data_IF_599595503085
#
_entry.id   IF_599595503085
#
_cell.length_a   1.000
_cell.length_b   1.000
_cell.length_c   1.000
_cell.angle_alpha   90.00
_cell.angle_beta   90.00
_cell.angle_gamma   90.00
#
_symmetry.space_group_name_H-M   'P 1'
#
loop_
_entity.id
_entity.type
_entity.pdbx_description
1 polymer ?
#
# COMPACT_ATOMS: atom_id res chain seq x y z
N UNK A 1 -30.52 32.04 -13.71
CA UNK A 1 -29.87 32.29 -13.35
C UNK A 1 -28.99 32.54 -12.19
N UNK A 2 -30.42 31.48 -11.13
CA UNK A 2 -29.81 31.17 -9.77
C UNK A 2 -28.82 29.95 -9.79
N UNK A 3 -29.43 29.29 -11.14
CA UNK A 3 -29.09 27.78 -11.55
C UNK A 3 -27.34 27.83 -11.87
N UNK A 4 -27.18 28.41 -12.52
CA UNK A 4 -25.57 28.89 -13.09
C UNK A 4 -24.95 29.11 -12.11
N UNK A 5 -24.94 30.04 -10.88
CA UNK A 5 -24.23 30.23 -9.91
C UNK A 5 -24.45 29.12 -9.05
N UNK A 6 -25.68 28.17 -8.57
CA UNK A 6 -25.22 27.09 -8.12
C UNK A 6 -24.69 26.14 -8.45
N UNK A 7 -24.66 25.62 -10.13
CA UNK A 7 -23.75 24.40 -10.38
C UNK A 7 -22.56 25.00 -10.24
N UNK A 8 -22.05 26.61 -10.20
CA UNK A 8 -20.39 26.67 -10.32
C UNK A 8 -20.05 26.27 -8.96
N UNK A 9 -21.14 26.83 -8.27
CA UNK A 9 -20.80 26.84 -6.68
C UNK A 9 -20.40 25.26 -6.03
N UNK A 10 -21.12 24.45 -6.38
CA UNK A 10 -21.21 22.94 -6.38
C UNK A 10 -20.07 22.53 -6.93
N UNK A 11 -19.77 22.57 -8.23
CA UNK A 11 -18.42 22.11 -8.75
C UNK A 11 -16.95 22.53 -8.38
N UNK A 12 -16.80 23.82 -7.97
CA UNK A 12 -16.57 24.54 -6.60
C UNK A 12 -16.24 23.61 -5.34
N UNK A 13 -16.94 23.44 -4.96
CA UNK A 13 -16.96 22.74 -3.55
C UNK A 13 -16.59 21.10 -3.65
N UNK A 14 -17.27 20.53 -4.97
CA UNK A 14 -16.52 19.18 -5.23
C UNK A 14 -15.35 18.88 -5.73
N UNK A 15 -14.21 19.94 -6.37
CA UNK A 15 -13.19 20.05 -7.05
C UNK A 15 -12.48 20.25 -5.91
N UNK A 16 -12.59 21.32 -4.99
CA UNK A 16 -11.45 21.24 -3.62
C UNK A 16 -11.74 20.21 -2.66
N UNK A 17 -13.04 19.64 -2.76
CA UNK A 17 -13.40 18.50 -1.59
C UNK A 17 -12.30 16.96 -2.07
N UNK A 18 -12.52 17.13 -3.74
CA UNK A 18 -11.75 15.75 -4.64
C UNK A 18 -10.29 16.12 -4.26
N UNK A 19 -9.95 16.72 -4.54
CA UNK A 19 -8.81 17.30 -4.41
C UNK A 19 -7.76 17.36 -3.08
N UNK A 20 -8.38 18.07 -2.05
CA UNK A 20 -7.96 18.04 0.01
C UNK A 20 -8.23 15.88 -0.35
N UNK A 21 -9.46 15.50 -0.56
CA UNK A 21 -9.12 14.40 0.05
C UNK A 21 -8.19 13.16 -0.92
N UNK A 22 -7.85 13.49 -2.26
CA UNK A 22 -6.75 12.71 -2.77
C UNK A 22 -5.52 13.28 -2.56
N UNK A 23 -5.16 14.57 -2.00
CA UNK A 23 -3.94 15.03 -1.22
C UNK A 23 -4.04 14.11 0.23
N UNK A 24 -4.86 13.82 1.45
CA UNK A 24 -4.99 13.92 1.68
C UNK A 24 -4.87 12.10 2.10
N UNK A 25 -5.25 11.12 0.71
CA UNK A 25 -5.07 10.00 1.06
C UNK A 25 -3.97 9.65 0.59
N UNK A 26 -3.14 10.39 -0.20
CA UNK A 26 -2.31 9.89 -0.89
C UNK A 26 -0.98 10.24 0.13
N UNK A 27 -1.26 11.31 1.00
CA UNK A 27 -0.03 11.82 2.13
C UNK A 27 -0.24 10.74 3.11
N UNK A 28 -1.45 10.88 3.78
CA UNK A 28 -1.43 10.46 5.44
C UNK A 28 -1.90 9.12 5.08
N UNK A 29 -1.66 8.06 4.10
CA UNK A 29 -1.65 6.79 4.11
C UNK A 29 -3.38 6.49 4.04
N UNK A 30 -4.13 5.37 3.54
CA UNK A 30 -5.59 5.03 3.33
C UNK A 30 -6.22 4.67 4.64
N UNK A 31 -6.37 6.41 4.89
CA UNK A 31 -7.36 6.57 6.65
C UNK A 31 -8.83 5.62 6.20
N UNK A 32 -8.71 4.49 5.12
CA UNK A 32 -10.00 3.72 5.16
C UNK A 32 -11.29 4.02 4.25
N UNK A 33 -11.80 2.98 4.11
CA UNK A 33 -12.79 3.09 3.21
C UNK A 33 -13.95 4.08 2.75
N UNK A 34 -13.85 5.09 3.99
CA UNK A 34 -14.25 6.13 4.05
C UNK A 34 -14.23 6.93 2.93
N UNK A 35 -12.71 7.09 2.74
CA UNK A 35 -12.09 7.76 1.75
C UNK A 35 -12.26 7.80 0.46
N UNK A 36 -12.19 6.65 0.49
CA UNK A 36 -12.57 6.54 -1.14
C UNK A 36 -13.62 6.45 -1.97
N UNK A 37 -15.08 6.14 -1.08
CA UNK A 37 -16.45 6.51 -0.94
C UNK A 37 -16.10 8.61 -1.27
N UNK A 38 -15.83 8.77 -0.75
CA UNK A 38 -15.56 10.53 -0.75
C UNK A 38 -15.15 10.98 -2.41
N UNK A 39 -14.09 10.09 -2.56
CA UNK A 39 -13.39 10.26 -3.71
C UNK A 39 -14.30 9.90 -4.83
N UNK A 40 -14.65 8.66 -4.95
CA UNK A 40 -15.21 8.30 -5.90
C UNK A 40 -16.85 9.28 -6.56
N UNK A 41 -17.43 9.03 -4.90
CA UNK A 41 -18.77 10.05 -5.17
C UNK A 41 -18.41 11.81 -5.77
N UNK A 42 -17.50 12.47 -5.46
CA UNK A 42 -16.58 13.94 -5.65
C UNK A 42 -16.51 13.44 -7.30
N UNK A 43 -15.89 12.25 -7.49
CA UNK A 43 -15.54 11.90 -9.17
C UNK A 43 -16.83 12.09 -9.89
N UNK A 44 -18.21 11.62 -9.13
CA UNK A 44 -19.28 11.23 -9.52
C UNK A 44 -19.98 12.81 -10.22
N UNK A 45 -19.95 12.88 -8.74
CA UNK A 45 -20.61 14.82 -8.64
C UNK A 45 -20.31 15.49 -10.04
N UNK A 46 -18.53 15.63 -9.76
CA UNK A 46 -18.17 16.05 -10.73
C UNK A 46 -17.90 16.15 -12.19
N UNK A 47 -18.39 14.82 -12.61
CA UNK A 47 -18.74 14.00 -14.30
C UNK A 47 -20.04 14.82 -14.72
N UNK A 48 -20.73 14.22 -13.11
CA UNK A 48 -22.18 14.91 -13.85
C UNK A 48 -22.57 16.16 -13.79
N UNK A 49 -22.02 17.17 -12.54
CA UNK A 49 -22.14 18.31 -13.19
C UNK A 49 -21.53 19.18 -14.47
N UNK A 50 -20.40 18.33 -14.74
CA UNK A 50 -19.99 18.85 -16.35
C UNK A 50 -21.07 18.32 -17.71
N UNK A 51 -21.61 17.30 -17.05
CA UNK A 51 -22.35 16.90 -18.12
C UNK A 51 -23.44 17.34 -18.45
N UNK A 52 -24.02 17.58 -16.96
CA UNK A 52 -24.88 18.84 -16.97
C UNK A 52 -25.24 20.25 -17.70
N UNK A 53 -23.69 20.57 -17.35
CA UNK A 53 -23.34 22.10 -18.36
C UNK A 53 -23.13 21.93 -19.93
N UNK A 54 -22.82 20.57 -20.26
CA UNK A 54 -22.86 20.30 -21.82
C UNK A 54 -24.22 20.25 -22.21
N UNK A 55 -24.87 19.72 -21.82
CA UNK A 55 -26.65 19.45 -22.06
C UNK A 55 -27.33 21.09 -21.98
N UNK A 56 -27.76 21.70 -21.03
CA UNK A 56 -27.78 22.77 -20.84
C UNK A 56 -27.73 23.43 -22.09
N UNK A 57 -28.79 24.30 -22.67
CA UNK A 57 -29.11 25.04 -23.55
C UNK A 57 -27.97 26.15 -23.14
N UNK A 58 -27.68 26.82 -23.92
CA UNK A 58 -26.78 28.19 -23.33
C UNK A 58 -27.79 29.35 -22.93
N UNK A 59 -28.12 30.13 -21.87
CA UNK A 59 -28.74 31.41 -21.64
C UNK A 59 -28.36 32.06 -22.02
N UNK A 60 -28.94 33.27 -22.27
CA UNK A 60 -28.76 34.20 -22.87
C UNK A 60 -27.72 35.41 -22.53
N UNK A 61 -26.76 35.63 -23.14
CA UNK A 61 -25.38 35.80 -22.52
C UNK A 61 -25.37 37.35 -21.28
N UNK A 62 -25.14 36.16 -20.33
CA UNK A 62 -24.47 38.00 -19.05
C UNK A 62 -23.05 37.79 -19.68
N UNK A 63 -23.02 39.33 -20.35
CA UNK A 63 -21.14 39.62 -19.87
C UNK A 63 -20.42 39.06 -18.89
N UNK A 64 -19.67 38.35 -19.69
CA UNK A 64 -18.86 37.34 -19.12
C UNK A 64 -17.86 38.57 -18.09
N UNK A 65 -17.47 38.83 -17.28
CA UNK A 65 -16.90 38.97 -15.86
C UNK A 65 -15.50 37.69 -16.00
N UNK A 66 -14.82 38.06 -17.39
CA UNK A 66 -13.30 37.47 -17.35
C UNK A 66 -12.84 36.85 -15.82
N UNK A 67 -13.25 35.64 -15.88
CA UNK A 67 -12.88 35.15 -14.67
C UNK A 67 -11.39 34.95 -14.68
N UNK A 68 -10.01 34.72 -13.60
CA UNK A 68 -8.70 34.76 -14.31
C UNK A 68 -9.01 33.26 -14.34
N UNK A 69 -7.83 33.01 -15.16
CA UNK A 69 -7.56 31.65 -15.52
C UNK A 69 -6.94 30.45 -14.07
N UNK A 70 -6.29 31.30 -12.89
CA UNK A 70 -5.78 30.71 -12.27
C UNK A 70 -6.89 30.20 -11.30
N UNK A 71 -8.14 31.20 -11.28
CA UNK A 71 -9.25 31.06 -10.43
C UNK A 71 -10.08 29.32 -11.05
N UNK A 72 -10.46 29.47 -12.12
CA UNK A 72 -10.69 28.34 -13.23
C UNK A 72 -10.36 27.24 -12.82
N UNK A 73 -9.05 27.03 -12.70
CA UNK A 73 -8.08 26.24 -12.12
C UNK A 73 -7.81 26.06 -10.83
N UNK A 74 -8.42 27.03 -9.84
CA UNK A 74 -8.01 26.46 -8.16
C UNK A 74 -9.50 25.79 -8.28
N UNK A 75 -11.14 26.61 -8.44
CA UNK A 75 -12.28 25.97 -8.39
C UNK A 75 -12.71 25.03 -9.42
N UNK A 76 -12.35 24.62 -10.32
CA UNK A 76 -12.71 23.49 -11.06
C UNK A 76 -13.92 23.76 -12.14
N UNK A 77 -14.09 25.49 -11.99
CA UNK A 77 -15.46 26.44 -12.92
C UNK A 77 -14.99 25.67 -14.65
N UNK A 78 -16.29 25.19 -15.26
CA UNK A 78 -16.16 25.35 -16.69
C UNK A 78 -16.69 26.45 -16.79
N UNK A 79 -16.18 27.25 -17.77
CA UNK A 79 -15.74 28.09 -19.00
C UNK A 79 -15.76 28.10 -20.63
N UNK A 80 -16.99 28.47 -21.03
CA UNK A 80 -16.93 28.07 -22.75
C UNK A 80 -16.26 28.81 -23.50
N UNK A 81 -15.76 30.21 -22.53
CA UNK A 81 -14.57 31.02 -23.18
C UNK A 81 -12.95 30.57 -23.30
N UNK A 82 -12.63 30.01 -22.02
CA UNK A 82 -11.30 29.88 -22.23
C UNK A 82 -11.15 28.47 -21.92
N UNK A 83 -11.55 27.56 -23.11
CA UNK A 83 -11.56 25.90 -23.43
C UNK A 83 -10.57 25.31 -22.99
N UNK A 84 -9.08 25.66 -23.07
CA UNK A 84 -7.54 25.48 -22.78
C UNK A 84 -8.07 25.60 -20.83
N UNK A 85 -8.39 25.98 -20.24
CA UNK A 85 -7.93 26.30 -18.93
C UNK A 85 -9.05 25.16 -18.26
N UNK A 86 -10.29 25.05 -18.82
CA UNK A 86 -11.61 24.12 -18.39
C UNK A 86 -10.62 22.59 -18.76
N UNK A 87 -10.30 22.71 -19.94
CA UNK A 87 -9.51 21.26 -20.07
C UNK A 87 -8.31 20.94 -18.90
N UNK A 88 -7.90 21.36 -18.76
CA UNK A 88 -6.21 21.21 -17.86
C UNK A 88 -7.27 20.87 -16.63
N UNK A 89 -8.16 21.74 -16.43
CA UNK A 89 -8.69 21.60 -14.70
C UNK A 89 -9.14 19.87 -15.03
N UNK A 90 -9.99 19.65 -16.14
CA UNK A 90 -10.65 18.01 -16.02
C UNK A 90 -9.55 17.37 -15.89
N UNK A 91 -8.09 17.39 -16.98
CA UNK A 91 -7.12 16.65 -16.59
C UNK A 91 -6.08 16.63 -15.29
N UNK A 92 -6.87 17.81 -14.54
CA UNK A 92 -5.81 17.38 -13.63
C UNK A 92 -6.53 16.82 -11.98
N UNK A 93 -7.76 17.35 -12.41
CA UNK A 93 -8.80 16.16 -11.15
C UNK A 93 -8.38 14.07 -11.53
N UNK A 94 -8.55 14.16 -13.54
CA UNK A 94 -8.11 12.75 -13.71
C UNK A 94 -6.94 12.50 -13.15
N UNK A 95 -6.07 12.87 -13.39
CA UNK A 95 -4.49 12.97 -12.63
C UNK A 95 -4.35 12.70 -10.84
N UNK A 96 -5.11 13.17 -10.56
CA UNK A 96 -5.38 12.75 -9.14
C UNK A 96 -6.00 11.65 -8.88
N UNK A 97 -6.93 11.50 -9.56
CA UNK A 97 -7.93 9.79 -9.34
C UNK A 97 -6.93 8.82 -10.26
N UNK A 98 -6.14 9.06 -11.02
CA UNK A 98 -5.48 7.98 -11.71
C UNK A 98 -3.97 7.94 -10.55
N UNK A 99 -3.40 8.88 -9.48
CA UNK A 99 -2.51 8.68 -8.62
C UNK A 99 -3.03 7.84 -7.57
N UNK A 100 -4.62 7.98 -7.05
CA UNK A 100 -5.18 7.50 -6.32
C UNK A 100 -5.01 5.75 -6.29
N UNK A 101 -5.57 5.93 -7.92
CA UNK A 101 -5.55 4.60 -8.06
C UNK A 101 -4.36 3.56 -8.43
N UNK A 102 -3.17 4.08 -8.70
CA UNK A 102 -1.92 3.61 -8.76
C UNK A 102 -1.72 3.58 -7.64
N UNK A 103 -1.93 4.23 -6.48
CA UNK A 103 -1.70 3.99 -5.15
C UNK A 103 -2.22 2.36 -4.56
N UNK A 104 -3.41 2.36 -4.77
CA UNK A 104 -4.53 1.63 -5.08
C UNK A 104 -3.61 0.12 -5.21
N UNK A 105 -4.08 0.06 -6.55
CA UNK A 105 -4.17 -0.61 -7.54
C UNK A 105 -2.37 -1.09 -8.37
N UNK A 106 -1.54 -0.48 -7.88
CA UNK A 106 -0.12 -0.92 -8.47
C UNK A 106 0.27 -2.06 -7.89
N UNK A 107 0.08 -2.47 -6.68
CA UNK A 107 0.43 -3.98 -5.81
C UNK A 107 -0.47 -4.91 -6.58
N UNK A 108 -1.59 -5.18 -7.47
CA UNK A 108 -2.52 -6.31 -7.61
C UNK A 108 -2.60 -6.30 -9.31
N UNK A 109 -1.88 -5.07 -9.77
CA UNK A 109 -1.61 -5.12 -11.40
C UNK A 109 0.22 -5.29 -11.88
N UNK A 110 1.07 -4.35 -11.02
CA UNK A 110 2.04 -4.50 -12.07
C UNK A 110 2.71 -5.55 -10.88
N UNK A 111 2.66 -6.14 -9.60
CA UNK A 111 3.28 -6.83 -9.07
C UNK A 111 2.94 -8.05 -8.65
N UNK A 112 1.49 -8.62 -9.60
CA UNK A 112 1.33 -10.37 -9.95
C UNK A 112 2.78 -11.06 -9.42
N UNK A 113 2.94 -11.64 -8.15
CA UNK A 113 3.61 -12.65 -7.86
C UNK A 113 3.50 -14.10 -7.55
N UNK A 114 2.73 -14.75 -9.14
CA UNK A 114 2.10 -15.84 -8.91
C UNK A 114 3.66 -17.02 -8.87
N UNK A 115 4.96 -16.47 -9.16
CA UNK A 115 6.47 -17.45 -8.85
C UNK A 115 6.98 -17.15 -7.35
N UNK A 116 5.97 -16.48 -6.94
CA UNK A 116 7.04 -16.16 -5.52
C UNK A 116 7.05 -17.31 -4.72
N UNK A 117 8.61 -17.50 -4.25
CA UNK A 117 8.66 -18.35 -3.02
C UNK A 117 8.95 -17.39 -1.93
N UNK A 118 8.90 -17.85 -1.13
CA UNK A 118 8.68 -17.44 0.59
C UNK A 118 8.77 -18.25 1.72
N UNK A 119 10.01 -18.19 2.79
CA UNK A 119 9.88 -18.72 4.03
C UNK A 119 10.14 -17.99 5.13
N UNK A 120 8.60 -17.68 5.51
CA UNK A 120 8.68 -16.74 7.23
C UNK A 120 8.22 -17.26 8.30
N UNK A 121 9.37 -17.17 9.23
CA UNK A 121 9.24 -17.34 10.78
C UNK A 121 8.02 -16.53 10.94
N UNK A 122 6.65 -17.62 12.00
CA UNK A 122 6.09 -17.42 12.66
C UNK A 122 6.41 -17.06 13.96
N UNK A 123 5.30 -17.17 15.02
CA UNK A 123 5.14 -17.29 16.33
C UNK A 123 6.38 -18.20 16.87
N UNK A 124 7.40 -18.20 17.44
CA UNK A 124 8.49 -18.83 18.35
C UNK A 124 8.15 -18.91 19.43
N UNK A 125 8.38 -20.31 20.34
CA UNK A 125 7.90 -20.45 22.04
C UNK A 125 9.37 -20.43 22.19
N UNK A 126 9.45 -21.26 23.36
CA UNK A 126 10.41 -21.51 24.20
C UNK A 126 10.77 -23.28 23.55
N UNK A 127 9.56 -24.22 23.13
CA UNK A 127 10.09 -25.24 22.47
C UNK A 127 9.11 -25.70 21.58
N UNK A 128 8.49 -24.64 20.90
CA UNK A 128 7.72 -24.82 19.07
C UNK A 128 8.11 -23.38 18.64
N UNK A 129 8.05 -23.72 17.22
CA UNK A 129 8.66 -22.50 16.23
C UNK A 129 7.54 -22.88 14.78
N UNK A 130 6.91 -22.03 14.64
CA UNK A 130 5.90 -21.92 13.65
C UNK A 130 6.63 -21.43 12.36
N UNK A 131 7.25 -22.27 10.93
CA UNK A 131 7.15 -21.05 10.00
C UNK A 131 6.36 -21.96 8.73
N UNK A 132 6.21 -20.76 7.81
CA UNK A 132 5.27 -20.61 7.09
C UNK A 132 6.01 -20.83 5.16
N UNK A 133 6.25 -21.40 5.12
CA UNK A 133 6.70 -21.46 3.47
C UNK A 133 5.43 -21.75 2.14
N UNK A 134 6.21 -20.45 1.11
CA UNK A 134 5.38 -20.87 -0.59
C UNK A 134 6.24 -21.53 -0.85
N UNK A 135 5.90 -22.46 -1.91
CA UNK A 135 6.82 -22.85 -2.86
C UNK A 135 6.20 -23.69 -4.15
N UNK A 136 5.73 -22.87 -5.16
CA UNK A 136 5.48 -23.37 -6.63
C UNK A 136 6.55 -23.75 -7.55
N UNK A 137 7.45 -24.76 -6.65
CA UNK A 137 8.22 -25.79 -7.62
C UNK A 137 7.16 -26.84 -8.33
N UNK A 138 7.19 -26.54 -9.32
CA UNK A 138 6.81 -27.36 -10.72
C UNK A 138 8.17 -28.52 -10.83
N UNK A 139 8.51 -29.88 -10.55
CA UNK A 139 6.71 -30.65 -9.97
C UNK A 139 6.91 -31.53 -8.70
N UNK A 140 7.34 -30.25 -7.61
CA UNK A 140 7.77 -30.48 -6.31
C UNK A 140 6.44 -30.51 -5.28
N UNK A 141 5.91 -31.41 -5.42
CA UNK A 141 4.54 -31.88 -4.26
C UNK A 141 4.51 -31.48 -2.94
N UNK A 142 6.08 -31.19 -2.30
CA UNK A 142 5.86 -31.59 -1.21
C UNK A 142 7.26 -30.52 -0.94
N UNK A 143 7.59 -29.91 0.66
CA UNK A 143 8.45 -29.24 0.87
C UNK A 143 9.21 -29.49 2.27
N UNK A 144 10.10 -30.11 2.16
CA UNK A 144 10.94 -31.10 3.72
C UNK A 144 11.58 -29.60 3.79
N UNK A 145 11.67 -29.71 5.36
CA UNK A 145 12.00 -28.79 6.06
C UNK A 145 13.06 -29.59 7.17
N UNK A 146 14.38 -28.96 7.23
CA UNK A 146 15.22 -29.59 8.07
C UNK A 146 16.31 -28.47 8.85
N UNK A 147 15.99 -28.68 10.11
CA UNK A 147 16.28 -27.91 11.44
C UNK A 147 17.72 -28.37 12.54
N UNK A 148 18.65 -27.80 12.85
CA UNK A 148 19.70 -28.48 13.32
C UNK A 148 20.01 -27.19 14.64
N UNK A 149 20.56 -27.57 15.70
CA UNK A 149 20.96 -26.39 16.58
C UNK A 149 22.15 -26.16 15.90
N UNK A 150 22.40 -24.33 16.40
CA UNK A 150 23.53 -23.75 15.75
C UNK A 150 25.05 -24.42 16.75
N UNK A 151 24.88 -24.67 17.83
CA UNK A 151 25.74 -25.44 18.89
C UNK A 151 26.03 -26.87 18.67
N UNK A 152 25.46 -27.68 17.91
CA UNK A 152 25.66 -29.22 17.88
C UNK A 152 26.11 -29.24 16.03
N UNK A 153 27.31 -28.88 16.08
CA UNK A 153 27.92 -29.46 14.28
C UNK A 153 27.96 -30.68 14.17
N UNK A 154 27.74 -32.00 14.93
CA UNK A 154 27.76 -33.04 14.75
C UNK A 154 26.16 -33.97 14.66
N UNK A 155 25.31 -33.29 15.09
CA UNK A 155 23.92 -33.97 15.51
C UNK A 155 23.13 -34.01 14.34
N UNK A 156 22.63 -35.29 13.59
CA UNK A 156 21.69 -35.55 12.80
C UNK A 156 20.67 -34.37 12.57
N UNK A 157 20.36 -33.42 11.40
CA UNK A 157 19.48 -32.75 11.26
C UNK A 157 17.88 -32.82 11.55
N UNK A 158 17.18 -32.86 12.06
CA UNK A 158 15.48 -33.26 12.17
C UNK A 158 15.18 -32.38 10.89
N UNK A 159 14.10 -33.67 10.58
CA UNK A 159 13.44 -32.91 9.15
C UNK A 159 11.90 -33.49 9.41
N UNK A 160 11.25 -32.96 8.50
CA UNK A 160 9.90 -32.91 8.47
C UNK A 160 9.43 -32.43 6.82
N UNK A 161 8.15 -33.30 6.44
CA UNK A 161 7.48 -32.81 5.04
C UNK A 161 6.11 -32.65 5.19
N UNK A 162 5.60 -32.01 4.17
CA UNK A 162 4.49 -31.12 3.92
C UNK A 162 4.29 -31.20 2.53
N UNK A 163 3.13 -31.79 2.24
CA UNK A 163 2.76 -31.87 0.95
C UNK A 163 1.82 -30.08 0.76
N UNK A 164 2.32 -29.52 -0.60
CA UNK A 164 2.57 -28.24 -1.18
C UNK A 164 1.23 -28.44 -2.36
N UNK A 165 0.03 -27.93 -2.79
CA UNK A 165 -0.60 -28.02 -4.32
C UNK A 165 -1.18 -26.75 -4.14
N UNK A 166 -1.74 -26.70 -5.29
CA UNK A 166 -2.70 -25.55 -6.02
C UNK A 166 -4.17 -24.85 -5.65
N UNK A 167 -4.61 -26.25 -4.91
CA UNK A 167 -5.40 -25.95 -3.51
C UNK A 167 -5.11 -25.04 -2.44
N UNK A 168 -3.84 -25.15 -2.20
CA UNK A 168 -3.87 -24.43 -0.73
C UNK A 168 -3.02 -23.21 -1.26
N UNK A 169 -2.38 -22.78 -2.74
CA UNK A 169 -1.72 -21.48 -2.82
C UNK A 169 -0.35 -21.86 -2.94
N UNK A 170 -0.01 -23.09 -2.96
CA UNK A 170 1.34 -24.22 -2.99
C UNK A 170 2.08 -23.21 -1.67
N UNK A 171 0.89 -23.27 -0.43
CA UNK A 171 1.51 -22.66 1.55
C UNK A 171 1.97 -23.60 1.77
N UNK A 172 2.49 -24.38 2.97
CA UNK A 172 2.98 -24.88 3.72
C UNK A 172 3.08 -24.36 5.38
N UNK A 173 2.60 -25.11 6.49
CA UNK A 173 2.73 -24.31 7.91
C UNK A 173 3.25 -26.12 8.48
N UNK A 174 4.92 -25.05 8.70
CA UNK A 174 5.19 -26.70 9.61
C UNK A 174 4.97 -25.88 11.35
N UNK A 175 5.00 -26.94 11.92
CA UNK A 175 5.21 -26.81 13.38
C UNK A 175 6.57 -28.17 13.63
N UNK A 176 7.38 -27.16 14.36
CA UNK A 176 8.54 -27.66 14.91
C UNK A 176 8.48 -27.55 16.36
N UNK A 177 8.70 -29.03 16.85
CA UNK A 177 8.17 -29.04 18.20
C UNK A 177 10.07 -29.73 18.75
N UNK A 178 9.50 -29.84 20.18
CA UNK A 178 10.55 -30.23 21.11
C UNK A 178 12.10 -29.61 20.93
N UNK A 179 12.27 -28.39 20.73
CA UNK A 179 13.21 -27.47 20.83
C UNK A 179 13.58 -26.91 22.23
N UNK A 180 14.80 -26.46 22.22
CA UNK A 180 15.73 -26.35 23.41
C UNK A 180 15.20 -24.95 23.60
N UNK A 181 14.87 -24.41 24.97
CA UNK A 181 14.89 -22.87 24.92
C UNK A 181 15.70 -22.06 24.53
N UNK A 182 16.04 -20.92 24.77
CA UNK A 182 17.49 -20.58 24.37
C UNK A 182 18.28 -20.78 23.17
N UNK A 183 17.65 -21.66 22.72
CA UNK A 183 18.72 -21.80 21.70
C UNK A 183 18.76 -21.07 20.26
N UNK A 184 19.44 -21.25 19.84
CA UNK A 184 19.93 -21.09 18.35
C UNK A 184 19.66 -22.12 17.20
N UNK A 185 18.87 -22.17 16.51
CA UNK A 185 18.69 -22.75 15.34
C UNK A 185 18.44 -22.35 13.79
N UNK A 186 19.36 -23.11 13.32
CA UNK A 186 19.63 -22.99 11.59
C UNK A 186 17.97 -24.34 11.13
N UNK A 187 17.87 -23.57 9.66
CA UNK A 187 16.96 -24.03 9.51
C UNK A 187 17.00 -24.12 7.77
N UNK A 188 16.83 -25.57 7.11
CA UNK A 188 17.07 -25.39 5.55
C UNK A 188 15.57 -25.62 4.99
N UNK A 189 15.46 -25.11 3.74
CA UNK A 189 14.38 -26.04 3.34
C UNK A 189 14.94 -26.61 1.85
N UNK A 190 14.06 -27.89 1.20
CA UNK A 190 14.74 -28.29 -0.61
C UNK A 190 14.63 -27.32 -1.15
N UNK A 191 13.63 -26.33 -1.21
CA UNK A 191 13.37 -24.90 -2.17
C UNK A 191 14.55 -23.98 -2.00
N UNK A 192 15.75 -24.18 -1.57
CA UNK A 192 17.03 -23.45 -1.26
C UNK A 192 16.67 -22.46 -0.32
N UNK A 193 16.12 -22.32 0.49
CA UNK A 193 15.74 -21.28 2.09
C UNK A 193 16.82 -21.66 2.69
N UNK A 194 17.78 -21.04 3.19
CA UNK A 194 18.01 -21.01 4.67
C UNK A 194 17.71 -20.02 5.66
N UNK A 195 17.28 -20.13 6.89
CA UNK A 195 17.16 -18.93 7.95
C UNK A 195 17.91 -19.39 9.27
N UNK A 196 17.63 -18.62 10.18
CA UNK A 196 17.96 -18.50 11.49
C UNK A 196 16.93 -17.95 12.63
N UNK A 197 16.76 -18.53 13.61
CA UNK A 197 15.69 -18.28 14.85
C UNK A 197 16.49 -18.45 16.04
N UNK A 198 15.72 -17.73 17.05
CA UNK A 198 16.20 -18.00 18.64
C UNK A 198 15.03 -18.45 18.93
N UNK A 199 15.14 -19.69 19.87
CA UNK A 199 14.01 -19.83 20.99
C UNK A 199 14.14 -19.21 22.02
N UNK A 200 12.28 -18.41 22.38
CA UNK A 200 12.27 -18.16 23.87
C UNK A 200 13.10 -18.67 24.89
N UNK A 201 13.59 -17.88 26.15
CA UNK A 201 14.01 -18.24 27.00
C UNK A 201 12.75 -18.65 28.10
N UNK A 202 13.16 -19.67 29.15
CA UNK A 202 12.01 -20.27 30.05
C UNK A 202 11.28 -19.50 30.71
N UNK A 203 12.69 -18.12 30.91
CA UNK A 203 12.10 -17.06 32.47
C UNK A 203 13.07 -16.20 31.72
N UNK A 204 12.69 -15.16 30.52
CA UNK A 204 13.19 -14.18 30.36
C UNK A 204 13.93 -13.14 31.12
N UNK A 205 14.88 -12.51 31.09
CA UNK A 205 14.77 -11.08 32.13
C UNK A 205 14.38 -9.96 31.36
N UNK A 206 14.65 -9.76 30.33
CA UNK A 206 14.66 -8.58 29.22
C UNK A 206 13.89 -9.67 27.84
N UNK A 207 12.76 -8.78 27.64
CA UNK A 207 11.99 -8.91 26.11
C UNK A 207 12.00 -7.72 25.20
N UNK A 208 12.07 -7.98 23.96
CA UNK A 208 12.37 -6.64 22.68
C UNK A 208 11.34 -6.88 21.74
N UNK A 209 9.97 -6.52 21.52
CA UNK A 209 9.41 -6.48 20.57
C UNK A 209 9.28 -4.94 19.53
N UNK A 210 9.38 -5.97 18.64
CA UNK A 210 9.20 -4.71 17.15
C UNK A 210 7.84 -4.88 16.89
N UNK A 211 7.01 -4.13 16.75
CA UNK A 211 5.39 -4.01 15.92
C UNK A 211 5.48 -2.84 14.72
N UNK A 212 5.25 -3.83 13.35
CA UNK A 212 5.36 -2.46 12.34
C UNK A 212 3.33 -3.24 11.94
N UNK A 213 3.16 -1.68 11.24
CA UNK A 213 1.56 -2.04 10.61
C UNK A 213 1.95 -0.71 9.18
N UNK A 214 0.92 -1.64 8.29
CA UNK A 214 0.67 -1.13 6.90
C UNK A 214 1.99 -1.32 6.60
N UNK A 215 2.66 -2.30 6.15
CA UNK A 215 3.90 -2.49 5.12
C UNK A 215 3.18 -3.08 4.17
N UNK A 216 3.42 -1.96 3.42
CA UNK A 216 3.26 -2.03 1.27
C UNK A 216 4.51 -2.40 0.83
N UNK A 217 3.94 -3.79 0.12
CA UNK A 217 4.83 -4.43 -0.89
C UNK A 217 5.95 -3.26 -1.29
N UNK A 218 7.06 -3.17 -1.50
CA UNK A 218 7.62 -2.76 -2.60
C UNK A 218 7.69 -1.13 -2.57
N UNK A 219 7.13 -0.24 -1.11
CA UNK A 219 7.13 0.59 -0.75
C UNK A 219 8.65 0.85 0.17
N UNK A 220 9.31 1.56 0.25
CA UNK A 220 10.31 1.36 0.88
C UNK A 220 10.35 1.94 2.25
N UNK A 221 10.09 0.92 2.99
CA UNK A 221 9.86 1.25 4.84
C UNK A 221 11.42 1.70 5.10
N UNK A 222 11.78 3.26 4.83
CA UNK A 222 12.66 3.87 5.84
C UNK A 222 12.83 3.29 7.33
N UNK A 223 13.40 1.87 7.66
CA UNK A 223 13.84 1.19 8.62
C UNK A 223 15.02 2.45 8.93
N UNK A 224 14.65 3.48 9.63
CA UNK A 224 15.33 4.67 10.56
C UNK A 224 15.12 3.65 12.20
N UNK A 225 15.64 2.77 12.15
CA UNK A 225 15.97 1.64 13.96
C UNK A 225 16.38 3.05 14.23
N UNK A 226 14.83 3.18 15.54
CA UNK A 226 15.50 3.01 16.89
C UNK A 226 16.32 4.22 17.00
N UNK A 227 16.46 5.52 17.11
CA UNK A 227 16.97 6.61 18.42
C UNK A 227 15.81 8.13 18.29
N UNK A 228 15.15 7.54 20.05
CA UNK A 228 14.88 9.06 20.58
C UNK A 228 13.36 9.24 19.76
N UNK A 229 12.64 8.52 20.96
CA UNK A 229 11.63 9.29 21.73
C UNK A 229 10.85 10.29 20.86
N UNK A 230 9.40 10.74 20.86
CA UNK A 230 8.47 11.94 21.08
C UNK A 230 9.17 12.71 20.00
N UNK A 231 8.83 12.30 18.64
CA UNK A 231 8.31 14.01 17.42
C UNK A 231 7.46 13.20 16.61
N UNK A 232 5.87 13.47 16.65
CA UNK A 232 5.00 13.36 16.00
C UNK A 232 5.32 14.82 15.35
N UNK A 233 5.88 15.39 14.10
CA UNK A 233 5.73 16.68 13.63
C UNK A 233 7.24 16.23 12.11
N UNK A 234 6.34 16.27 11.19
CA UNK A 234 7.21 16.94 9.91
C UNK A 234 8.33 16.88 9.71
N UNK A 235 8.53 15.98 8.30
CA UNK A 235 9.20 16.76 7.39
C UNK A 235 9.16 15.59 6.10
N UNK A 236 7.76 15.75 5.07
CA UNK A 236 8.31 15.33 3.75
C UNK A 236 8.00 16.39 3.03
N UNK A 237 9.01 17.68 2.83
CA UNK A 237 9.21 18.33 1.75
C UNK A 237 10.61 18.34 1.38
N UNK A 238 10.41 18.78 0.26
CA UNK A 238 11.95 18.76 -0.33
C UNK A 238 12.44 17.90 -0.51
N UNK A 239 12.28 16.96 -2.19
CA UNK A 239 13.95 16.88 -3.13
C UNK A 239 13.12 17.02 -4.39
N UNK A 240 12.92 18.07 -4.70
CA UNK A 240 13.01 18.76 -6.31
C UNK A 240 14.66 18.70 -6.34
N UNK A 241 15.21 17.93 -7.93
CA UNK A 241 16.13 18.06 -8.75
C UNK A 241 17.67 17.72 -7.29
N UNK A 242 18.39 16.90 -8.32
CA UNK A 242 19.27 17.06 -8.56
C UNK A 242 20.05 15.57 -9.37
N UNK A 243 20.21 16.39 -10.82
CA UNK A 243 20.92 15.11 -11.70
C UNK A 243 22.91 15.46 -11.24
N UNK A 244 23.06 14.07 -11.49
CA UNK A 244 24.39 14.52 -11.61
C UNK A 244 24.93 13.08 -12.07
N UNK A 245 26.28 12.64 -12.96
CA UNK A 245 27.07 11.39 -13.13
C UNK A 245 27.45 10.91 -12.38
#
# INVERSE_FOLDING_TARGET
MALDGVLDAILAVVTLNLRATAILFTRFHPLGKRYLNCIYGSVALYIGGILLRLILPLGPARSLKRRHPVLILLLGCFDRTLPLASFSTVLLNLLLLGAVWDFLYRGHFAHQSNELFFSWLGYVDETTARIVVRSPISPVTYVEITWNPSRSGDELPRSTTISVAESNDYVGTFSLEGLEPDTEYTYGTNASYLGVFRTAAASPKRWSLVSTSCIKPFYRAHHKAIKSTLRLELICLTSLGHKID
#
